data_IF_444647608346
#
_entry.id   IF_444647608346
#
_cell.length_a   1.000
_cell.length_b   1.000
_cell.length_c   1.000
_cell.angle_alpha   90.00
_cell.angle_beta   90.00
_cell.angle_gamma   90.00
#
_symmetry.space_group_name_H-M   'P 1'
#
loop_
_entity.id
_entity.type
_entity.pdbx_description
1 polymer ?
#
# COMPACT_ATOMS: atom_id res chain seq x y z
N UNK A 1 -0.52 -0.53 -41.04
CA UNK A 1 -1.65 -0.10 -39.17
C UNK A 1 -0.38 -0.44 -38.30
N UNK A 2 -0.12 1.26 -38.01
CA UNK A 2 0.30 2.00 -36.70
C UNK A 2 0.15 0.88 -35.38
N UNK A 3 1.94 0.78 -35.17
CA UNK A 3 1.28 -0.33 -33.75
C UNK A 3 1.15 0.55 -32.66
N UNK A 4 -0.29 -0.22 -31.94
CA UNK A 4 -0.85 0.74 -30.79
C UNK A 4 0.44 1.04 -29.73
N UNK A 5 0.53 2.44 -29.91
CA UNK A 5 1.65 2.67 -28.66
C UNK A 5 1.13 2.29 -27.41
N UNK A 6 2.31 0.98 -26.95
CA UNK A 6 2.60 0.39 -25.59
C UNK A 6 2.47 2.17 -24.73
N UNK A 7 0.78 2.62 -24.10
CA UNK A 7 0.81 3.10 -23.06
C UNK A 7 1.55 2.47 -21.96
N UNK A 8 3.14 2.85 -21.49
CA UNK A 8 3.64 2.33 -20.47
C UNK A 8 3.39 3.67 -19.33
N UNK A 9 2.08 3.09 -18.50
CA UNK A 9 1.26 3.77 -17.73
C UNK A 9 2.87 3.55 -16.68
N UNK A 10 3.79 4.60 -16.63
CA UNK A 10 4.80 4.85 -15.82
C UNK A 10 4.08 5.31 -14.53
N UNK A 11 4.41 4.13 -13.15
CA UNK A 11 4.23 4.83 -12.06
C UNK A 11 4.96 5.80 -11.47
N UNK A 12 4.86 6.39 -10.47
CA UNK A 12 5.43 7.53 -10.12
C UNK A 12 6.29 7.13 -8.90
N UNK A 13 5.56 6.19 -8.29
CA UNK A 13 6.39 5.50 -6.84
C UNK A 13 6.67 3.92 -7.38
N UNK A 14 7.27 3.54 -8.32
CA UNK A 14 6.87 2.11 -8.58
C UNK A 14 8.04 1.17 -7.41
N UNK A 15 8.97 1.73 -6.69
CA UNK A 15 9.40 0.66 -5.71
C UNK A 15 8.50 0.46 -4.31
N UNK A 16 7.88 1.95 -4.07
CA UNK A 16 6.92 1.63 -2.80
C UNK A 16 5.34 0.89 -3.10
N UNK A 17 4.97 1.26 -4.49
CA UNK A 17 3.86 0.07 -5.33
C UNK A 17 4.51 -1.19 -5.14
N UNK A 18 5.35 -1.62 -5.53
CA UNK A 18 5.85 -2.78 -5.66
C UNK A 18 6.04 -3.40 -4.43
N UNK A 19 6.63 -2.64 -2.52
CA UNK A 19 6.55 -2.94 -2.14
C UNK A 19 4.98 -3.35 -1.02
N UNK A 20 4.33 -2.33 -1.50
CA UNK A 20 2.36 -2.82 -1.18
C UNK A 20 2.19 -4.63 -1.77
N UNK A 21 2.99 -4.04 -2.73
CA UNK A 21 2.28 -5.86 -3.85
C UNK A 21 2.65 -6.48 -3.31
N UNK A 22 3.86 -6.47 -3.01
CA UNK A 22 4.70 -7.75 -1.99
C UNK A 22 3.76 -8.01 -1.14
N UNK A 23 3.36 -6.88 0.23
CA UNK A 23 2.57 -7.27 0.94
C UNK A 23 0.76 -7.71 0.98
N UNK A 24 0.65 -7.65 -0.04
CA UNK A 24 -0.67 -8.21 -0.49
C UNK A 24 -0.49 -9.83 -1.08
N UNK A 25 0.31 -9.81 -1.54
CA UNK A 25 0.85 -10.91 -2.77
C UNK A 25 1.36 -12.09 -2.15
N UNK A 26 2.24 -11.83 -1.31
CA UNK A 26 3.03 -12.58 -0.80
C UNK A 26 3.33 -12.48 0.83
N UNK A 27 3.45 -11.24 1.36
CA UNK A 27 3.47 -11.31 2.80
C UNK A 27 2.01 -11.54 3.82
N UNK A 28 1.51 -11.12 3.48
CA UNK A 28 -0.38 -11.16 3.53
C UNK A 28 -1.32 -11.92 2.88
N UNK A 29 -0.17 -12.40 1.87
CA UNK A 29 -1.43 -13.38 0.95
C UNK A 29 -2.61 -14.47 1.73
N UNK A 30 -3.98 -14.41 1.34
CA UNK A 30 -4.81 -15.38 1.86
C UNK A 30 -5.51 -16.02 0.34
N UNK A 31 -5.57 -17.55 0.81
CA UNK A 31 -5.76 -18.10 -0.51
C UNK A 31 -7.23 -17.45 -1.05
N UNK A 32 -8.06 -17.62 -2.67
CA UNK A 32 -8.99 -17.49 -2.68
C UNK A 32 -10.37 -17.96 -1.96
N UNK A 33 -10.47 -19.28 -1.93
CA UNK A 33 -11.21 -20.09 -1.15
C UNK A 33 -11.06 -19.87 0.34
N UNK A 34 -9.50 -19.57 0.93
CA UNK A 34 -9.61 -19.19 2.63
C UNK A 34 -10.94 -18.79 3.73
N UNK A 35 -11.40 -19.08 4.61
CA UNK A 35 -12.79 -18.64 5.06
C UNK A 35 -12.72 -17.37 5.48
N UNK A 36 -11.17 -17.11 5.59
CA UNK A 36 -10.86 -15.80 6.13
C UNK A 36 -10.96 -14.66 5.36
N UNK A 37 -11.40 -14.96 3.99
CA UNK A 37 -11.61 -14.17 2.77
C UNK A 37 -12.82 -13.19 3.01
N UNK A 38 -13.75 -13.70 3.88
CA UNK A 38 -14.91 -13.41 4.43
C UNK A 38 -15.16 -12.65 5.50
N UNK A 39 -14.06 -12.44 6.39
CA UNK A 39 -13.24 -11.57 7.26
C UNK A 39 -13.77 -9.85 7.05
N UNK A 40 -14.52 -9.24 7.82
CA UNK A 40 -14.68 -7.74 7.37
C UNK A 40 -13.18 -7.02 7.30
N UNK A 41 -12.34 -7.71 8.17
CA UNK A 41 -10.87 -7.36 8.21
C UNK A 41 -9.94 -7.31 7.41
N UNK A 42 -9.89 -8.85 6.44
CA UNK A 42 -9.15 -8.76 5.38
C UNK A 42 -9.85 -7.90 4.28
N UNK A 43 -10.94 -7.91 4.29
CA UNK A 43 -11.31 -6.96 2.94
C UNK A 43 -11.19 -5.13 3.42
N UNK A 44 -11.40 -5.00 4.72
CA UNK A 44 -10.62 -3.64 4.89
C UNK A 44 -9.13 -3.83 4.30
N UNK A 45 -8.49 -4.54 4.48
CA UNK A 45 -6.96 -4.33 4.70
C UNK A 45 -7.00 -4.74 3.25
N UNK A 46 -7.84 -5.27 2.67
CA UNK A 46 -7.47 -5.34 0.70
C UNK A 46 -7.69 -4.29 0.00
N UNK A 47 -8.62 -3.38 0.61
CA UNK A 47 -9.42 -1.81 0.38
C UNK A 47 -8.06 -0.32 0.18
N UNK A 48 -7.61 -1.25 1.42
CA UNK A 48 -6.84 -0.05 1.92
C UNK A 48 -5.07 -0.12 1.21
N UNK A 49 -5.45 -1.67 1.29
CA UNK A 49 -4.31 -1.89 0.34
C UNK A 49 -4.17 -1.26 -0.85
N UNK A 50 -5.02 -1.52 -2.11
CA UNK A 50 -5.52 -1.25 -3.28
C UNK A 50 -5.65 0.67 -3.67
N UNK A 51 -6.09 0.91 -2.35
CA UNK A 51 -6.07 2.47 -2.17
C UNK A 51 -4.98 3.23 -1.86
N UNK A 52 -3.77 2.56 -1.26
CA UNK A 52 -2.70 3.17 -1.41
C UNK A 52 -1.56 2.75 -2.19
N UNK A 53 -2.12 1.83 -2.91
CA UNK A 53 -1.54 1.28 -4.26
C UNK A 53 -1.57 2.55 -5.61
N UNK A 54 -3.13 2.82 -5.73
CA UNK A 54 -3.10 3.55 -6.72
C UNK A 54 -3.16 4.76 -6.56
N UNK A 55 -2.50 5.49 -5.15
CA UNK A 55 -2.07 6.84 -5.18
C UNK A 55 -1.13 6.94 -4.92
N UNK A 56 0.01 5.79 -4.57
CA UNK A 56 1.16 6.00 -4.59
C UNK A 56 1.76 6.05 -5.69
N UNK A 57 0.82 5.06 -6.84
CA UNK A 57 1.42 4.99 -8.51
C UNK A 57 1.09 6.35 -9.05
N UNK A 58 -0.27 7.24 -8.73
CA UNK A 58 -0.73 8.14 -9.46
C UNK A 58 -0.22 9.57 -8.61
N UNK A 59 0.74 9.88 -8.06
CA UNK A 59 0.90 10.87 -7.27
C UNK A 59 2.73 11.11 -7.72
N UNK A 60 2.50 12.28 -7.97
CA UNK A 60 3.87 12.70 -8.42
C UNK A 60 4.25 13.66 -7.43
N UNK A 61 5.50 13.37 -6.24
CA UNK A 61 5.68 13.94 -5.07
C UNK A 61 6.28 14.80 -5.38
N UNK A 62 6.95 15.34 -6.11
CA UNK A 62 7.66 16.48 -7.02
C UNK A 62 6.57 17.62 -7.53
N UNK A 63 5.49 16.99 -7.80
CA UNK A 63 4.18 17.92 -8.25
C UNK A 63 2.93 18.38 -7.31
N UNK A 64 3.03 16.78 -7.07
CA UNK A 64 1.47 16.97 -6.15
C UNK A 64 1.60 18.63 -5.51
N UNK A 65 0.30 18.33 -4.96
CA UNK A 65 -0.22 19.59 -4.54
C UNK A 65 -0.09 18.70 -2.99
N UNK A 66 -0.33 19.97 -2.03
CA UNK A 66 -0.48 19.05 -0.63
C UNK A 66 -1.77 18.30 -0.07
N UNK A 67 -2.76 18.88 -0.59
CA UNK A 67 -4.09 17.80 -0.47
C UNK A 67 -3.69 16.33 -1.31
N UNK A 68 -3.13 16.22 -2.06
CA UNK A 68 -3.19 14.89 -2.96
C UNK A 68 -2.03 13.95 -1.95
N UNK A 69 -0.93 14.88 -1.76
CA UNK A 69 0.15 14.14 -0.50
C UNK A 69 -0.06 14.02 0.87
N UNK A 70 -1.25 14.69 1.44
CA UNK A 70 -2.16 14.05 2.37
C UNK A 70 -2.99 12.91 1.98
N UNK A 71 -3.36 12.70 1.28
CA UNK A 71 -4.80 11.76 1.04
C UNK A 71 -3.77 10.44 0.69
N UNK A 72 -2.46 10.41 -0.30
CA UNK A 72 -1.55 9.43 -0.43
C UNK A 72 -1.42 9.20 1.36
N UNK A 73 -0.74 9.91 1.71
CA UNK A 73 -0.43 10.01 3.45
C UNK A 73 -1.66 8.87 4.56
N UNK A 74 -2.70 9.81 4.25
CA UNK A 74 -3.63 9.14 4.85
C UNK A 74 -4.00 7.49 4.47
N UNK A 75 -4.17 7.75 2.91
CA UNK A 75 -3.99 6.03 2.46
C UNK A 75 -3.31 4.93 3.00
N UNK A 76 -1.88 5.69 2.84
CA UNK A 76 -0.62 4.77 3.99
C UNK A 76 -1.13 4.21 4.86
N UNK A 77 -1.76 5.22 5.68
CA UNK A 77 -1.77 4.90 7.44
C UNK A 77 -2.96 4.36 7.42
N UNK A 78 -4.06 4.15 6.97
CA UNK A 78 -4.91 3.54 6.45
C UNK A 78 -4.62 1.90 6.40
N UNK A 79 -4.13 1.89 5.55
CA UNK A 79 -3.06 0.72 5.66
C UNK A 79 -2.96 0.03 6.46
N UNK A 80 -1.31 0.73 7.51
CA UNK A 80 -0.90 0.52 8.33
C UNK A 80 -2.16 0.30 9.28
N UNK A 81 -2.91 0.60 9.97
CA UNK A 81 -4.00 0.77 10.79
C UNK A 81 -4.77 -0.59 10.53
N UNK A 82 -4.72 -1.14 9.12
CA UNK A 82 -5.23 -2.32 8.94
C UNK A 82 -4.56 -3.44 9.28
N UNK A 83 -3.30 -3.43 8.67
CA UNK A 83 -2.27 -4.71 9.28
C UNK A 83 -2.03 -4.96 10.71
N UNK A 84 -2.28 -3.80 11.79
CA UNK A 84 -2.59 -3.74 13.35
C UNK A 84 -3.70 -4.57 13.74
N UNK A 85 -4.98 -4.50 13.20
CA UNK A 85 -6.20 -4.70 13.03
C UNK A 85 -6.11 -6.01 12.78
N UNK A 86 -5.52 -6.47 11.72
CA UNK A 86 -5.62 -8.08 11.22
C UNK A 86 -4.22 -9.23 12.30
N UNK A 87 -3.49 -8.22 12.84
CA UNK A 87 -2.06 -8.69 13.59
C UNK A 87 -3.20 -9.08 15.34
N UNK A 88 -3.94 -7.67 15.68
CA UNK A 88 -4.88 -8.04 17.09
C UNK A 88 -5.63 -9.17 16.47
N UNK A 89 -6.04 -9.20 15.63
CA UNK A 89 -7.30 -10.37 15.37
C UNK A 89 -6.99 -11.71 14.86
N UNK A 90 -5.46 -11.66 15.26
CA UNK A 90 -4.38 -13.27 14.83
C UNK A 90 -5.20 -13.46 14.05
N UNK A 91 -5.59 -12.96 12.52
CA UNK A 91 -6.05 -13.76 11.72
C UNK A 91 -5.19 -14.53 10.84
N UNK A 92 -3.77 -13.86 11.09
CA UNK A 92 -2.90 -14.09 10.60
C UNK A 92 -1.56 -14.82 11.02
N UNK A 93 -0.39 -15.32 10.95
CA UNK A 93 0.93 -15.53 11.66
C UNK A 93 1.11 -14.58 12.31
N UNK A 94 1.87 -14.30 13.27
CA UNK A 94 2.02 -13.03 14.14
C UNK A 94 3.67 -12.70 13.47
N UNK A 95 4.23 -13.44 13.19
CA UNK A 95 5.93 -13.16 12.43
C UNK A 95 5.42 -12.59 11.04
N UNK A 96 4.53 -12.69 10.15
CA UNK A 96 3.97 -12.52 8.94
C UNK A 96 3.44 -10.77 9.32
N UNK A 97 2.87 -10.53 10.51
CA UNK A 97 1.65 -9.58 10.92
C UNK A 97 3.00 -8.55 10.86
N UNK A 98 4.47 -8.86 12.04
CA UNK A 98 5.46 -7.82 11.97
C UNK A 98 6.15 -7.55 11.40
N UNK A 99 6.43 -8.44 10.06
CA UNK A 99 7.17 -8.59 8.84
C UNK A 99 6.45 -6.88 7.97
N UNK A 100 5.39 -8.04 7.56
CA UNK A 100 4.66 -6.67 7.25
C UNK A 100 3.82 -5.24 7.95
N UNK A 101 4.50 -5.22 9.44
CA UNK A 101 4.24 -3.88 10.19
C UNK A 101 5.34 -3.08 9.87
N UNK A 102 6.57 -3.77 9.68
CA UNK A 102 7.78 -3.17 9.43
C UNK A 102 7.76 -2.41 7.90
N UNK A 103 7.15 -3.27 7.22
CA UNK A 103 7.64 -2.86 5.96
C UNK A 103 6.97 -1.54 5.71
N UNK A 104 5.51 -1.47 6.10
CA UNK A 104 4.73 -0.42 6.34
C UNK A 104 5.38 0.73 6.63
N UNK A 105 5.69 0.51 8.14
CA UNK A 105 6.30 1.71 8.59
C UNK A 105 7.67 2.26 8.10
N UNK A 106 8.45 1.34 6.91
CA UNK A 106 9.61 2.04 6.30
C UNK A 106 9.43 2.65 4.98
N UNK A 107 7.43 2.36 4.56
CA UNK A 107 7.25 3.31 3.41
C UNK A 107 7.06 4.61 4.68
N UNK A 108 5.99 4.35 5.55
CA UNK A 108 5.47 6.09 6.25
C UNK A 108 7.01 6.74 5.88
N UNK A 109 7.81 6.00 7.06
CA UNK A 109 9.19 7.26 6.77
C UNK A 109 9.67 7.46 6.07
N UNK A 110 10.18 6.62 4.84
CA UNK A 110 10.22 7.06 3.39
C UNK A 110 9.46 8.19 2.95
N UNK A 111 8.18 7.92 2.84
CA UNK A 111 7.20 9.34 2.66
C UNK A 111 7.46 10.44 3.56
N UNK A 112 7.68 10.50 4.45
CA UNK A 112 8.01 11.52 5.46
C UNK A 112 9.06 12.52 5.14
N UNK A 113 10.17 11.89 4.91
CA UNK A 113 11.43 11.87 4.33
C UNK A 113 11.15 12.49 3.23
N UNK A 114 10.15 12.36 2.01
CA UNK A 114 10.46 12.87 0.68
C UNK A 114 9.50 13.46 0.69
N UNK A 115 8.43 13.92 1.43
CA UNK A 115 7.53 15.18 1.46
C UNK A 115 8.16 16.19 2.44
N UNK A 116 8.73 15.96 3.29
CA UNK A 116 9.08 16.99 4.25
C UNK A 116 10.79 18.34 3.85
N UNK A 117 11.13 18.14 2.23
CA UNK A 117 11.77 18.83 1.59
C UNK A 117 10.58 19.79 0.68
N UNK A 118 10.39 21.04 1.04
CA UNK A 118 10.14 22.22 -0.02
C UNK A 118 11.32 22.70 -0.71
N UNK A 119 11.04 22.04 -1.93
CA UNK A 119 11.65 23.22 -2.67
C UNK A 119 11.29 24.60 -3.19
#
# INVERSE_FOLDING_TARGET
MEPCAKKITRKNNPILVAAVFRLMFETLWIPPYDRRRSNALVADFDLCARSAVTRLAATDLAAASGIELDEMRYAVECLLRSIERLDAARLLPPERCAEALESVRRIVAGLRERCADPV
#
